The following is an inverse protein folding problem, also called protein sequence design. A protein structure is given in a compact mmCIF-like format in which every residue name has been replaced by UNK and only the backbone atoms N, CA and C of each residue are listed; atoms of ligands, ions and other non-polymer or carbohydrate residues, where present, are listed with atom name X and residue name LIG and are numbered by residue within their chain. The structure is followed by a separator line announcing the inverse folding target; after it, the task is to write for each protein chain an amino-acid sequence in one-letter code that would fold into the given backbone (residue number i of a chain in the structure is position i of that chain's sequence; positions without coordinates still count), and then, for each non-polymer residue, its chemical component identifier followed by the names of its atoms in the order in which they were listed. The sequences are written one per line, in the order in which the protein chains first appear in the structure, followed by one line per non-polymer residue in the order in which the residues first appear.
data_IF_088018786467
#
_entry.id   IF_088018786467
#
_cell.length_a   1.000
_cell.length_b   1.000
_cell.length_c   1.000
_cell.angle_alpha   90.00
_cell.angle_beta   90.00
_cell.angle_gamma   90.00
#
_symmetry.space_group_name_H-M   'P 1'
#
loop_
_entity.id
_entity.type
_entity.pdbx_description
1 polymer ?
#
# COMPACT_ATOMS: atom_id res chain seq x y z
N UNK A 1 -28.15 0.35 -24.48
CA UNK A 1 -29.26 -0.97 -24.91
C UNK A 1 -28.51 -1.96 -25.19
N UNK A 2 -28.72 -3.23 -25.41
CA UNK A 2 -28.21 -4.28 -26.02
C UNK A 2 -28.52 -4.58 -27.55
N UNK A 3 -27.51 -4.43 -27.92
CA UNK A 3 -28.17 -4.38 -29.53
C UNK A 3 -27.82 -6.19 -30.12
N UNK A 4 -26.66 -6.79 -29.92
CA UNK A 4 -26.95 -8.12 -30.35
C UNK A 4 -26.22 -9.26 -28.62
N UNK A 5 -26.83 -9.96 -28.62
CA UNK A 5 -26.66 -11.20 -27.93
C UNK A 5 -25.63 -12.46 -29.05
N UNK A 6 -24.61 -12.99 -28.49
CA UNK A 6 -23.86 -14.24 -29.34
C UNK A 6 -22.96 -15.14 -28.25
N UNK A 7 -23.91 -16.42 -28.26
CA UNK A 7 -23.51 -17.48 -27.34
C UNK A 7 -22.91 -18.63 -28.37
N UNK A 8 -21.87 -19.19 -27.76
CA UNK A 8 -21.11 -20.51 -28.69
C UNK A 8 -20.68 -21.61 -27.42
N UNK A 9 -21.24 -23.09 -27.92
CA UNK A 9 -21.26 -23.81 -27.50
C UNK A 9 -21.75 -23.84 -25.87
N UNK A 10 -22.67 -23.70 -25.40
CA UNK A 10 -23.23 -22.58 -24.29
C UNK A 10 -24.60 -23.84 -23.95
N UNK A 11 -24.57 -24.61 -23.12
CA UNK A 11 -25.31 -25.37 -23.01
C UNK A 11 -26.04 -26.25 -23.48
N UNK A 12 -27.50 -25.94 -24.03
CA UNK A 12 -28.09 -26.65 -25.28
C UNK A 12 -27.79 -25.41 -26.50
N UNK A 13 -26.91 -24.83 -26.72
CA UNK A 13 -26.38 -23.75 -28.19
C UNK A 13 -25.60 -24.66 -28.27
N UNK A 14 -25.03 -25.01 -30.00
CA UNK A 14 -24.37 -25.08 -30.71
C UNK A 14 -23.86 -23.37 -30.99
N UNK A 15 -24.58 -22.59 -31.70
CA UNK A 15 -24.00 -21.02 -31.66
C UNK A 15 -25.51 -20.72 -32.05
N UNK A 16 -25.51 -19.41 -31.53
CA UNK A 16 -27.29 -19.05 -31.42
C UNK A 16 -26.95 -17.21 -31.36
N UNK A 17 -26.97 -16.46 -32.17
CA UNK A 17 -26.99 -15.22 -32.57
C UNK A 17 -27.98 -14.46 -32.06
N UNK A 18 -28.44 -13.34 -31.71
CA UNK A 18 -30.01 -12.59 -31.62
C UNK A 18 -29.63 -11.17 -31.57
N UNK A 19 -29.82 -10.78 -32.47
CA UNK A 19 -29.94 -9.05 -32.76
C UNK A 19 -31.47 -8.14 -32.02
N UNK A 20 -31.24 -7.68 -31.25
CA UNK A 20 -31.84 -7.16 -30.67
C UNK A 20 -32.70 -5.31 -31.24
N UNK A 21 -33.94 -5.05 -31.98
CA UNK A 21 -33.95 -4.03 -31.93
C UNK A 21 -34.50 -3.15 -30.76
N UNK A 22 -35.18 -1.41 -31.19
CA UNK A 22 -34.75 -0.75 -30.15
C UNK A 22 -36.47 -0.82 -30.07
N UNK A 23 -36.96 -0.34 -28.16
CA UNK A 23 -38.57 -0.64 -28.02
C UNK A 23 -38.68 -2.06 -26.85
N UNK A 24 -39.56 -3.10 -27.43
CA UNK A 24 -39.67 -3.92 -26.65
C UNK A 24 -39.15 -5.21 -28.20
N UNK A 25 -38.58 -6.29 -26.79
CA UNK A 25 -38.04 -7.34 -27.75
C UNK A 25 -38.80 -8.33 -26.83
N UNK A 26 -39.40 -9.45 -27.60
CA UNK A 26 -40.42 -10.77 -26.53
C UNK A 26 -39.51 -11.84 -27.15
N UNK A 27 -39.11 -12.51 -26.62
CA UNK A 27 -38.63 -13.35 -26.46
C UNK A 27 -39.89 -14.78 -25.79
N UNK A 28 -40.23 -15.67 -26.47
CA UNK A 28 -41.44 -16.74 -26.63
C UNK A 28 -40.93 -18.10 -26.64
N UNK A 29 -41.34 -18.69 -25.98
CA UNK A 29 -41.06 -20.58 -26.21
C UNK A 29 -42.05 -21.43 -25.20
N UNK A 30 -42.20 -22.80 -25.45
CA UNK A 30 -43.03 -23.75 -24.90
C UNK A 30 -42.54 -23.90 -23.44
N UNK A 31 -41.85 -23.91 -22.65
CA UNK A 31 -41.53 -23.26 -21.40
C UNK A 31 -40.21 -23.79 -21.28
N UNK A 32 -39.04 -23.60 -20.04
CA UNK A 32 -38.15 -24.07 -18.90
C UNK A 32 -36.55 -24.16 -20.21
N UNK A 33 -36.71 -24.30 -20.88
CA UNK A 33 -34.77 -24.57 -21.56
C UNK A 33 -34.20 -23.20 -21.93
N UNK A 34 -34.75 -22.72 -23.30
CA UNK A 34 -34.31 -21.82 -24.04
C UNK A 34 -33.83 -20.09 -23.38
N UNK A 35 -34.97 -20.34 -22.80
CA UNK A 35 -35.25 -18.16 -22.28
C UNK A 35 -34.33 -18.09 -21.11
N UNK A 36 -34.30 -19.06 -20.17
CA UNK A 36 -33.78 -19.20 -18.55
C UNK A 36 -32.09 -19.30 -19.10
N UNK A 37 -32.46 -19.86 -20.09
CA UNK A 37 -30.50 -19.62 -20.70
C UNK A 37 -29.99 -18.67 -21.23
N UNK A 38 -30.72 -17.74 -22.10
CA UNK A 38 -30.60 -16.59 -22.87
C UNK A 38 -30.36 -15.54 -21.45
N UNK A 39 -31.34 -15.69 -20.42
CA UNK A 39 -31.25 -14.84 -19.35
C UNK A 39 -29.99 -15.13 -18.34
N UNK A 40 -29.52 -16.12 -18.34
CA UNK A 40 -28.58 -16.33 -17.07
C UNK A 40 -27.43 -15.99 -18.01
N UNK A 41 -27.34 -16.18 -19.30
CA UNK A 41 -25.67 -15.60 -20.51
C UNK A 41 -25.81 -14.09 -20.26
N UNK A 42 -26.88 -13.26 -20.43
CA UNK A 42 -26.94 -12.10 -20.14
C UNK A 42 -26.53 -11.68 -18.21
N UNK A 43 -26.65 -12.40 -17.37
CA UNK A 43 -26.42 -11.96 -16.33
C UNK A 43 -24.64 -12.27 -16.09
N UNK A 44 -24.72 -13.69 -16.62
CA UNK A 44 -22.97 -14.01 -16.48
C UNK A 44 -22.27 -12.56 -17.42
N UNK A 45 -22.72 -12.15 -18.25
CA UNK A 45 -22.25 -11.06 -19.56
C UNK A 45 -22.00 -9.89 -18.41
N UNK A 46 -23.28 -9.49 -17.25
CA UNK A 46 -23.14 -8.40 -16.81
C UNK A 46 -22.26 -8.43 -15.61
N UNK A 47 -21.59 -9.50 -15.72
CA UNK A 47 -20.59 -10.08 -14.19
C UNK A 47 -20.86 -10.77 -12.88
N UNK A 48 -22.14 -11.57 -13.54
CA UNK A 48 -22.61 -12.77 -12.38
C UNK A 48 -21.33 -13.84 -12.47
N UNK A 49 -21.59 -14.64 -10.97
CA UNK A 49 -21.08 -15.56 -10.80
C UNK A 49 -21.33 -16.76 -11.66
N UNK A 50 -20.59 -17.63 -12.61
CA UNK A 50 -21.18 -18.47 -13.08
C UNK A 50 -21.46 -19.80 -12.07
N UNK A 51 -23.31 -20.75 -11.43
CA UNK A 51 -23.39 -20.94 -10.73
C UNK A 51 -23.28 -22.67 -11.22
N UNK A 52 -23.64 -23.33 -12.28
CA UNK A 52 -23.48 -24.60 -13.14
C UNK A 52 -22.92 -24.98 -13.89
N UNK A 53 -22.19 -26.37 -14.69
CA UNK A 53 -21.44 -26.51 -15.75
C UNK A 53 -22.51 -25.88 -17.16
N UNK A 54 -21.77 -24.45 -17.47
CA UNK A 54 -22.83 -23.98 -18.73
C UNK A 54 -22.07 -24.23 -20.03
N UNK A 55 -21.18 -25.44 -19.81
CA UNK A 55 -20.79 -25.82 -21.41
C UNK A 55 -20.85 -26.87 -21.42
N UNK A 56 -21.93 -26.88 -22.80
CA UNK A 56 -21.80 -27.76 -23.65
C UNK A 56 -21.40 -29.08 -23.55
N UNK A 57 -21.62 -30.11 -23.58
CA UNK A 57 -21.30 -31.76 -23.38
C UNK A 57 -20.32 -32.26 -24.37
N UNK A 58 -19.34 -32.39 -24.13
CA UNK A 58 -18.09 -32.79 -25.44
C UNK A 58 -17.47 -31.25 -25.94
N UNK A 59 -17.59 -29.94 -24.86
CA UNK A 59 -16.43 -29.11 -25.66
C UNK A 59 -15.63 -28.59 -24.11
N UNK A 60 -14.19 -28.22 -24.63
CA UNK A 60 -14.09 -27.90 -23.67
C UNK A 60 -14.21 -25.88 -23.43
N UNK A 61 -14.51 -25.37 -23.69
CA UNK A 61 -15.17 -24.43 -23.77
C UNK A 61 -16.48 -23.75 -24.30
N UNK A 62 -16.63 -22.68 -23.32
CA UNK A 62 -18.42 -21.80 -23.96
C UNK A 62 -17.76 -20.21 -24.39
N UNK A 63 -18.37 -19.95 -25.38
CA UNK A 63 -18.17 -18.13 -25.91
C UNK A 63 -19.40 -17.50 -25.51
N UNK A 64 -19.53 -16.82 -24.82
CA UNK A 64 -20.77 -15.92 -24.57
C UNK A 64 -20.02 -14.57 -24.93
N UNK A 65 -20.99 -13.91 -25.61
CA UNK A 65 -20.56 -11.87 -25.79
C UNK A 65 -22.04 -11.05 -25.91
N UNK A 66 -21.84 -9.89 -26.10
CA UNK A 66 -22.75 -9.09 -26.37
C UNK A 66 -22.24 -7.62 -26.34
N UNK A 67 -22.87 -7.46 -27.11
CA UNK A 67 -22.65 -5.60 -28.12
C UNK A 67 -23.96 -4.76 -27.20
N UNK A 68 -23.72 -3.75 -27.04
CA UNK A 68 -24.29 -3.00 -26.11
C UNK A 68 -23.74 -1.47 -27.05
N UNK A 69 -24.74 -0.45 -26.54
CA UNK A 69 -24.76 0.75 -27.15
C UNK A 69 -24.30 1.83 -26.30
N UNK A 70 -22.92 2.33 -26.32
CA UNK A 70 -22.07 3.50 -25.36
C UNK A 70 -23.36 4.45 -24.92
N UNK A 71 -22.85 5.20 -23.87
CA UNK A 71 -23.35 6.77 -23.51
C UNK A 71 -21.92 7.35 -23.13
N UNK A 72 -22.06 8.48 -22.94
CA UNK A 72 -20.26 9.77 -22.94
C UNK A 72 -20.33 9.05 -21.08
N UNK A 73 -20.74 8.84 -20.48
CA UNK A 73 -20.65 8.40 -18.68
C UNK A 73 -19.73 7.01 -19.16
N UNK A 74 -19.99 5.87 -19.72
CA UNK A 74 -19.00 5.14 -19.75
C UNK A 74 -18.00 5.02 -20.41
N UNK A 75 -17.93 5.83 -21.64
CA UNK A 75 -16.75 6.15 -22.56
C UNK A 75 -16.16 6.99 -21.73
N UNK A 76 -16.13 7.46 -20.78
CA UNK A 76 -14.79 8.60 -20.00
C UNK A 76 -14.62 7.25 -19.21
N UNK A 77 -15.38 6.64 -18.09
CA UNK A 77 -14.81 5.39 -17.66
C UNK A 77 -13.91 5.34 -18.46
N UNK A 78 -14.28 4.16 -19.35
CA UNK A 78 -13.66 3.34 -20.10
C UNK A 78 -11.93 3.98 -20.45
N UNK A 79 -11.92 5.28 -21.05
CA UNK A 79 -10.77 5.98 -20.97
C UNK A 79 -9.95 6.35 -20.12
N UNK A 80 -10.30 6.49 -19.25
CA UNK A 80 -9.54 7.23 -17.84
C UNK A 80 -9.25 5.90 -17.19
N UNK A 81 -9.50 4.62 -17.71
CA UNK A 81 -8.99 3.12 -17.30
C UNK A 81 -8.04 2.09 -18.61
N UNK A 82 -7.72 3.40 -19.78
CA UNK A 82 -7.47 2.84 -20.92
C UNK A 82 -7.77 2.06 -21.80
N UNK A 83 -9.00 1.40 -21.79
CA UNK A 83 -9.49 0.88 -23.02
C UNK A 83 -10.00 1.94 -23.99
N UNK A 84 -10.09 1.15 -25.07
CA UNK A 84 -10.39 1.69 -25.97
C UNK A 84 -12.13 2.19 -26.32
N UNK A 85 -12.46 3.36 -26.62
CA UNK A 85 -13.67 3.81 -26.59
C UNK A 85 -14.24 4.10 -28.10
N UNK A 86 -14.99 3.69 -28.31
CA UNK A 86 -16.63 3.20 -29.55
C UNK A 86 -17.79 3.71 -28.90
N UNK A 87 -18.74 3.72 -30.37
CA UNK A 87 -20.02 3.95 -29.96
C UNK A 87 -20.68 2.85 -29.46
N UNK A 88 -19.76 1.70 -29.20
CA UNK A 88 -20.67 0.57 -29.23
C UNK A 88 -19.29 -0.34 -27.90
N UNK A 89 -19.85 -1.12 -27.04
CA UNK A 89 -19.01 -1.56 -25.98
C UNK A 89 -19.54 -2.91 -26.41
N UNK A 90 -18.55 -4.13 -26.40
CA UNK A 90 -18.40 -5.11 -26.72
C UNK A 90 -17.72 -6.33 -25.33
N UNK A 91 -18.79 -6.76 -24.77
CA UNK A 91 -18.27 -7.29 -23.67
C UNK A 91 -18.16 -9.31 -24.10
N UNK A 92 -17.13 -10.05 -23.96
CA UNK A 92 -17.27 -10.87 -23.90
C UNK A 92 -16.43 -11.77 -22.86
N UNK A 93 -17.39 -12.99 -22.99
CA UNK A 93 -16.78 -14.17 -21.61
C UNK A 93 -16.37 -15.10 -21.96
N UNK A 94 -15.46 -16.00 -21.96
CA UNK A 94 -14.84 -17.19 -22.61
C UNK A 94 -15.35 -17.92 -21.23
N UNK A 95 -15.59 -19.55 -21.09
CA UNK A 95 -15.62 -20.12 -20.02
C UNK A 95 -14.89 -21.62 -20.16
N UNK A 96 -14.07 -21.93 -19.56
CA UNK A 96 -12.95 -23.59 -19.85
C UNK A 96 -13.93 -24.23 -18.58
N UNK A 97 -13.46 -25.91 -19.30
CA UNK A 97 -14.17 -26.74 -18.64
C UNK A 97 -13.21 -26.84 -16.92
N UNK A 98 -12.27 -26.01 -16.88
CA UNK A 98 -11.68 -25.98 -15.48
C UNK A 98 -11.74 -24.79 -14.79
N UNK A 99 -13.47 -24.74 -14.92
CA UNK A 99 -13.87 -23.59 -14.07
C UNK A 99 -13.18 -21.86 -14.27
N UNK A 100 -11.81 -21.92 -14.90
CA UNK A 100 -11.70 -20.49 -15.28
C UNK A 100 -12.67 -20.11 -16.21
N UNK A 101 -12.79 -18.47 -16.04
CA UNK A 101 -13.36 -17.73 -16.96
C UNK A 101 -12.50 -16.28 -16.95
N UNK A 102 -12.12 -15.88 -18.55
CA UNK A 102 -11.47 -14.85 -19.19
C UNK A 102 -12.82 -14.10 -19.20
N UNK A 103 -12.64 -12.63 -18.80
CA UNK A 103 -14.04 -11.42 -19.37
C UNK A 103 -13.12 -10.36 -20.04
N UNK A 104 -13.59 -9.78 -21.42
CA UNK A 104 -13.12 -9.06 -21.79
C UNK A 104 -14.13 -7.73 -21.89
N UNK A 105 -13.44 -6.33 -22.10
CA UNK A 105 -14.24 -5.48 -22.67
C UNK A 105 -13.25 -5.20 -23.75
N UNK A 106 -14.18 -4.81 -25.40
CA UNK A 106 -13.48 -4.31 -26.68
C UNK A 106 -12.14 -5.02 -26.53
N UNK A 107 -12.08 -6.81 -26.63
CA UNK A 107 -10.87 -7.10 -26.70
C UNK A 107 -9.47 -7.26 -26.09
N UNK A 108 -9.79 -6.32 -25.08
CA UNK A 108 -8.98 -6.38 -23.76
C UNK A 108 -9.45 -7.00 -22.47
N UNK A 109 -8.60 -7.83 -21.83
CA UNK A 109 -8.52 -8.47 -20.52
C UNK A 109 -9.22 -7.81 -19.28
N UNK A 110 -10.00 -8.00 -18.76
CA UNK A 110 -10.23 -6.91 -17.44
C UNK A 110 -11.14 -7.78 -16.13
N UNK A 111 -11.49 -7.64 -15.13
CA UNK A 111 -12.24 -7.84 -13.87
C UNK A 111 -13.74 -8.16 -14.16
N UNK A 112 -13.72 -8.93 -13.52
CA UNK A 112 -15.78 -9.47 -13.67
C UNK A 112 -16.32 -7.71 -12.61
N UNK A 113 -15.12 -7.15 -11.69
CA UNK A 113 -15.62 -6.12 -10.81
C UNK A 113 -16.00 -4.41 -11.76
N UNK A 114 -15.06 -4.61 -13.08
CA UNK A 114 -14.81 -3.29 -13.85
C UNK A 114 -16.49 -3.74 -14.88
N UNK A 115 -16.35 -5.24 -15.17
CA UNK A 115 -17.44 -5.40 -15.98
C UNK A 115 -18.90 -5.11 -15.04
N UNK A 116 -19.08 -5.60 -14.45
CA UNK A 116 -20.31 -5.07 -13.75
C UNK A 116 -20.50 -3.57 -13.13
N UNK A 117 -19.42 -2.89 -13.34
CA UNK A 117 -19.15 -1.12 -13.11
C UNK A 117 -20.20 -0.96 -14.10
N UNK A 118 -19.35 -1.23 -15.37
CA UNK A 118 -19.69 -0.87 -16.60
C UNK A 118 -21.47 -1.22 -17.18
N UNK A 119 -21.49 -2.55 -17.08
CA UNK A 119 -22.79 -2.82 -17.53
C UNK A 119 -24.03 -2.67 -16.56
N UNK A 120 -23.95 -2.07 -15.46
CA UNK A 120 -24.89 -1.35 -14.17
C UNK A 120 -25.12 0.24 -14.68
N UNK A 121 -24.57 0.69 -15.45
CA UNK A 121 -25.22 2.20 -16.08
C UNK A 121 -25.67 1.90 -17.83
N UNK A 122 -25.30 1.06 -18.27
CA UNK A 122 -26.32 0.53 -19.22
C UNK A 122 -27.16 -0.62 -19.82
N UNK A 123 -27.27 -1.51 -18.63
CA UNK A 123 -28.12 -2.29 -18.26
C UNK A 123 -28.74 -2.42 -17.22
N UNK A 124 -30.18 -2.87 -17.18
CA UNK A 124 -30.66 -3.08 -15.92
C UNK A 124 -31.55 -4.50 -15.80
N UNK A 125 -31.23 -5.51 -15.40
CA UNK A 125 -31.56 -7.02 -15.39
C UNK A 125 -32.30 -6.92 -14.48
N UNK A 126 -33.30 -7.69 -15.05
CA UNK A 126 -34.20 -8.09 -13.78
C UNK A 126 -34.95 -9.31 -14.16
N UNK A 127 -34.62 -9.92 -13.26
CA UNK A 127 -35.04 -11.10 -13.02
C UNK A 127 -36.30 -11.60 -11.30
N UNK A 128 -36.02 -12.95 -12.04
CA UNK A 128 -37.26 -13.87 -10.52
C UNK A 128 -36.67 -13.07 -8.91
N UNK A 129 -36.10 -12.74 -8.97
CA UNK A 129 -34.72 -12.62 -7.42
C UNK A 129 -34.75 -10.63 -7.53
N UNK A 130 -35.12 -10.02 -8.31
CA UNK A 130 -35.32 -8.66 -8.44
C UNK A 130 -35.68 -7.57 -6.87
N UNK A 131 -36.56 -8.12 -5.99
CA UNK A 131 -36.61 -8.15 -5.01
C UNK A 131 -35.50 -7.74 -4.10
N UNK A 132 -34.45 -8.06 -4.52
CA UNK A 132 -32.77 -7.67 -3.46
C UNK A 132 -32.70 -6.18 -3.90
N UNK A 133 -32.67 -5.74 -5.19
CA UNK A 133 -32.43 -4.32 -5.86
C UNK A 133 -33.21 -3.16 -4.90
N UNK A 134 -34.40 -3.50 -5.42
CA UNK A 134 -35.39 -2.53 -4.41
C UNK A 134 -35.29 -2.31 -2.87
N UNK A 135 -34.46 -3.37 -2.41
CA UNK A 135 -34.19 -3.40 -1.00
C UNK A 135 -33.25 -3.18 -0.27
N UNK A 136 -32.09 -2.58 -1.85
CA UNK A 136 -30.77 -1.82 -1.29
C UNK A 136 -30.91 -0.24 -0.67
N UNK A 137 -31.02 -0.49 0.58
CA UNK A 137 -30.81 0.81 1.72
C UNK A 137 -30.24 1.94 0.72
N UNK A 138 -29.28 2.06 -0.16
CA UNK A 138 -28.93 2.94 -0.65
C UNK A 138 -29.57 3.40 -1.71
N UNK A 139 -30.14 3.16 -2.84
CA UNK A 139 -31.14 3.35 -3.77
C UNK A 139 -32.73 3.51 -2.94
N UNK A 140 -32.83 2.94 -2.43
CA UNK A 140 -33.81 3.46 -1.92
C UNK A 140 -34.35 4.99 -0.92
N UNK A 141 -32.73 5.49 -0.06
CA UNK A 141 -32.21 6.51 -0.28
C UNK A 141 -32.67 7.72 -1.54
N UNK A 142 -31.28 7.23 -2.37
CA UNK A 142 -31.41 8.37 -3.72
C UNK A 142 -32.55 8.14 -4.16
N UNK A 143 -33.41 7.55 -4.28
CA UNK A 143 -35.08 7.56 -4.76
C UNK A 143 -36.21 8.59 -3.97
N UNK A 144 -36.16 7.75 -2.23
CA UNK A 144 -36.75 8.94 -1.54
C UNK A 144 -36.32 10.39 -1.52
N UNK A 145 -35.11 10.59 -1.30
CA UNK A 145 -34.22 11.80 -1.87
C UNK A 145 -34.18 12.54 -3.43
N UNK A 146 -34.42 12.15 -3.62
CA UNK A 146 -34.78 12.57 -5.02
C UNK A 146 -36.46 12.91 -5.02
N UNK A 147 -37.50 12.25 -4.64
CA UNK A 147 -38.79 12.37 -4.46
C UNK A 147 -38.73 14.03 -4.22
N UNK A 148 -38.26 13.53 -2.46
CA UNK A 148 -38.17 15.01 -1.67
C UNK A 148 -37.79 16.05 -2.25
N UNK A 149 -36.83 16.01 -3.25
CA UNK A 149 -36.34 17.02 -3.87
C UNK A 149 -35.54 17.76 -3.05
N UNK A 150 -34.29 16.79 -2.16
CA UNK A 150 -33.95 17.28 -1.35
C UNK A 150 -32.70 17.77 -1.77
N UNK A 151 -31.69 17.74 -2.93
CA UNK A 151 -30.72 17.31 -3.26
C UNK A 151 -29.41 18.72 -2.55
N UNK A 152 -30.20 20.15 -2.46
CA UNK A 152 -29.64 21.04 -2.12
C UNK A 152 -29.36 20.79 -0.28
N UNK A 153 -30.25 20.23 0.58
CA UNK A 153 -30.09 20.01 1.77
C UNK A 153 -29.05 18.81 1.85
N UNK A 154 -28.89 17.47 0.92
CA UNK A 154 -27.86 16.45 0.97
C UNK A 154 -26.77 16.99 0.41
N UNK A 155 -26.31 18.16 0.06
CA UNK A 155 -25.21 18.88 -0.43
C UNK A 155 -24.71 19.44 0.86
N UNK A 156 -25.22 20.36 1.60
CA UNK A 156 -25.42 21.13 2.54
C UNK A 156 -24.68 19.84 4.05
N UNK A 157 -25.33 19.09 3.84
CA UNK A 157 -24.76 18.08 5.12
C UNK A 157 -24.22 17.62 4.77
N UNK A 158 -24.09 17.08 3.11
CA UNK A 158 -22.24 16.23 3.01
C UNK A 158 -21.07 17.22 3.06
N UNK A 159 -20.97 18.17 2.96
CA UNK A 159 -20.07 19.59 3.43
C UNK A 159 -20.01 19.46 5.05
N UNK A 160 -21.04 19.59 5.72
CA UNK A 160 -21.19 19.93 7.20
C UNK A 160 -20.16 18.85 7.80
N UNK A 161 -20.36 17.49 6.97
CA UNK A 161 -19.86 16.15 7.32
C UNK A 161 -18.38 15.82 7.05
N UNK A 162 -18.49 16.75 6.07
CA UNK A 162 -16.61 16.33 5.55
C UNK A 162 -16.04 17.11 6.07
N UNK A 163 -16.30 18.72 6.55
CA UNK A 163 -15.62 19.71 7.69
C UNK A 163 -15.59 19.05 8.88
N UNK A 164 -16.66 18.39 9.45
CA UNK A 164 -16.37 17.47 11.08
C UNK A 164 -15.61 16.36 10.72
N UNK A 165 -15.96 15.41 9.66
CA UNK A 165 -14.76 13.96 9.74
C UNK A 165 -12.81 14.49 9.36
N UNK A 166 -13.03 15.74 8.75
CA UNK A 166 -11.82 16.00 8.67
C UNK A 166 -11.23 16.58 10.12
N UNK A 167 -12.15 17.24 10.86
CA UNK A 167 -11.44 17.82 12.39
C UNK A 167 -11.15 16.61 13.48
N UNK A 168 -12.39 15.66 13.20
CA UNK A 168 -12.06 14.59 14.01
C UNK A 168 -11.30 13.53 13.75
N UNK A 169 -10.31 13.24 12.08
CA UNK A 169 -9.27 12.60 11.40
C UNK A 169 -8.15 13.52 11.97
N UNK A 170 -8.33 15.00 12.32
CA UNK A 170 -7.24 15.84 12.60
C UNK A 170 -6.64 15.56 14.03
N UNK A 171 -7.59 15.05 14.89
CA UNK A 171 -8.24 15.41 16.26
C UNK A 171 -7.17 14.16 16.79
N UNK A 172 -7.86 12.45 16.49
CA UNK A 172 -6.94 11.61 15.97
C UNK A 172 -5.94 11.69 16.04
N UNK A 173 -5.57 12.04 14.93
CA UNK A 173 -3.79 11.91 14.60
C UNK A 173 -2.96 13.09 15.34
N UNK A 174 -3.15 14.03 16.17
CA UNK A 174 -2.91 14.81 17.05
C UNK A 174 -2.94 13.92 18.66
N UNK A 175 -3.83 13.20 18.78
CA UNK A 175 -4.01 12.36 20.04
C UNK A 175 -2.82 11.39 19.78
N UNK A 176 -2.71 10.75 18.90
CA UNK A 176 -2.05 10.09 18.34
C UNK A 176 -0.21 10.31 18.03
N UNK A 177 -0.24 11.65 18.00
CA UNK A 177 1.22 12.01 17.55
C UNK A 177 1.98 12.85 19.32
N UNK A 178 1.29 12.50 20.35
CA UNK A 178 0.94 13.03 21.78
C UNK A 178 2.52 12.15 22.07
N UNK A 179 3.58 12.28 22.06
CA UNK A 179 4.62 11.36 22.55
C UNK A 179 4.01 11.26 24.47
N UNK A 180 4.53 9.74 24.63
CA UNK A 180 4.27 8.93 25.83
C UNK A 180 4.87 9.94 26.53
N UNK A 181 3.95 10.27 27.67
CA UNK A 181 4.90 10.33 28.76
C UNK A 181 6.16 10.56 29.61
N UNK A 182 6.19 9.11 29.18
CA UNK A 182 7.44 7.85 29.03
C UNK A 182 8.72 8.68 27.92
N UNK A 183 8.57 8.85 26.67
CA UNK A 183 9.14 9.51 26.34
C UNK A 183 9.71 10.77 25.78
N UNK A 184 8.84 11.91 26.13
CA UNK A 184 9.25 12.84 26.88
C UNK A 184 10.12 12.88 27.92
N UNK A 185 9.59 12.18 29.03
CA UNK A 185 10.80 12.10 30.01
C UNK A 185 12.04 11.40 30.26
N UNK A 186 12.42 10.68 29.13
CA UNK A 186 13.17 10.69 28.38
C UNK A 186 14.12 10.72 28.08
N UNK A 187 13.39 11.83 27.37
CA UNK A 187 14.07 13.13 26.09
C UNK A 187 14.58 14.06 26.66
N UNK A 188 14.22 14.24 27.67
CA UNK A 188 14.34 15.56 28.71
C UNK A 188 15.25 15.40 29.65
N UNK A 189 15.15 13.89 30.11
CA UNK A 189 16.41 13.40 30.78
C UNK A 189 17.41 13.43 29.92
N UNK A 190 18.04 13.03 28.71
CA UNK A 190 18.86 13.26 27.71
C UNK A 190 19.27 14.48 27.25
N UNK A 191 18.45 15.31 27.71
CA UNK A 191 18.87 17.27 27.44
C UNK A 191 19.32 17.92 28.84
N UNK A 192 18.54 16.91 29.60
CA UNK A 192 19.54 17.78 30.56
C UNK A 192 20.74 16.79 31.18
N UNK A 193 20.80 15.64 30.49
CA UNK A 193 22.48 15.04 30.92
C UNK A 193 23.24 15.65 29.90
N UNK A 194 23.19 16.20 28.56
CA UNK A 194 23.79 17.12 27.53
C UNK A 194 24.25 18.26 28.04
N UNK A 195 22.99 19.04 28.53
CA UNK A 195 23.77 20.29 29.18
C UNK A 195 24.19 20.48 30.25
N UNK A 196 23.86 19.49 31.14
CA UNK A 196 24.76 19.08 32.61
C UNK A 196 26.30 19.17 31.92
N UNK A 197 26.74 18.08 30.96
CA UNK A 197 27.83 17.70 30.65
C UNK A 197 28.50 19.10 30.43
N UNK A 198 27.70 20.00 30.00
CA UNK A 198 28.50 21.54 29.74
C UNK A 198 30.21 21.32 28.67
N UNK A 199 29.43 20.55 27.43
CA UNK A 199 31.24 20.29 26.76
C UNK A 199 31.08 21.59 26.25
N UNK A 200 32.54 21.75 26.34
CA UNK A 200 32.79 23.20 25.28
C UNK A 200 33.47 22.49 23.98
N UNK A 201 32.94 23.20 23.06
CA UNK A 201 33.98 23.10 21.55
C UNK A 201 35.73 23.60 22.04
N UNK A 202 36.36 22.46 21.20
CA UNK A 202 37.78 21.80 21.29
C UNK A 202 37.78 21.22 22.77
N UNK A 203 37.18 21.07 23.76
CA UNK A 203 37.30 20.40 24.99
C UNK A 203 38.59 18.99 25.19
N UNK A 204 38.02 18.77 23.89
CA UNK A 204 38.68 16.59 23.71
C UNK A 204 40.38 17.28 23.43
N UNK A 205 40.20 18.04 22.11
CA UNK A 205 42.07 18.29 22.05
C UNK A 205 42.37 19.09 23.08
N UNK A 206 42.07 20.32 23.55
CA UNK A 206 42.81 20.64 24.61
C UNK A 206 43.16 19.10 26.06
N UNK A 207 42.33 18.51 26.31
CA UNK A 207 42.60 17.36 27.05
C UNK A 207 43.54 16.51 26.77
N UNK A 208 43.50 16.06 26.02
CA UNK A 208 44.67 15.35 25.02
C UNK A 208 46.05 16.05 25.09
N UNK A 209 45.93 17.26 24.64
CA UNK A 209 47.38 18.05 24.91
C UNK A 209 47.67 18.05 25.83
N UNK A 210 46.50 18.03 27.14
CA UNK A 210 47.56 17.74 28.65
C UNK A 210 47.69 16.67 29.21
N UNK A 211 46.92 15.60 28.65
CA UNK A 211 47.04 14.24 28.89
C UNK A 211 48.62 13.85 28.24
N UNK A 212 48.97 14.31 27.00
CA UNK A 212 50.08 14.03 26.74
C UNK A 212 51.56 15.19 27.51
N UNK A 213 51.26 16.16 27.32
CA UNK A 213 51.84 16.60 28.37
C UNK A 213 52.42 16.51 29.91
N UNK A 214 51.61 15.83 30.55
CA UNK A 214 52.04 15.08 31.63
C UNK A 214 52.55 13.76 31.47
N UNK A 215 51.89 13.02 30.30
CA UNK A 215 52.50 11.29 29.75
C UNK A 215 54.19 12.02 29.71
N UNK A 216 54.47 13.13 29.03
CA UNK A 216 55.89 13.22 28.94
C UNK A 216 56.86 13.57 30.09
N UNK A 217 56.18 14.82 30.83
CA UNK A 217 56.45 15.28 32.33
C UNK A 217 56.45 13.85 32.66
N UNK A 218 56.21 12.81 32.72
CA UNK A 218 55.96 11.28 34.13
C UNK A 218 57.10 10.89 33.25
N UNK A 219 57.65 10.60 31.69
CA UNK A 219 58.49 9.93 30.97
C UNK A 219 59.88 10.87 31.59
N UNK A 220 60.05 12.09 31.49
CA UNK A 220 61.07 13.29 31.82
C UNK A 220 61.91 12.75 32.89
N UNK A 221 60.75 12.83 34.00
CA UNK A 221 60.86 12.41 35.42
C UNK A 221 61.69 11.13 35.95
N UNK A 222 61.11 10.17 34.94
CA UNK A 222 61.95 8.66 35.15
C UNK A 222 63.25 8.77 34.53
N UNK A 223 63.32 9.78 33.37
CA UNK A 223 64.67 9.75 32.97
C UNK A 223 65.55 10.01 34.05
N UNK A 224 64.76 11.19 34.39
CA UNK A 224 66.15 12.04 35.32
C UNK A 224 66.28 11.34 36.47
N UNK A 225 65.23 10.54 36.89
CA UNK A 225 66.15 9.69 38.15
C UNK A 225 66.66 8.61 38.20
N UNK A 226 66.69 7.98 36.82
CA UNK A 226 67.59 7.30 36.34
C UNK A 226 69.54 8.01 35.94
N UNK A 227 69.41 8.92 35.64
CA UNK A 227 70.57 9.57 35.35
C UNK A 227 71.10 9.96 36.79
N UNK A 228 70.17 10.24 37.90
CA UNK A 228 70.43 10.68 38.94
C UNK A 228 71.34 9.76 39.68
N UNK A 229 70.30 8.39 39.54
CA UNK A 229 71.33 7.52 40.16
C UNK A 229 72.60 7.18 39.90
N UNK A 230 72.51 7.22 38.61
CA UNK A 230 73.63 6.71 37.95
C UNK A 230 74.98 7.57 37.74
N UNK A 231 74.60 9.13 38.21
CA UNK A 231 75.62 9.91 38.78
C UNK A 231 75.63 9.52 40.16
N UNK A 232 75.28 9.39 41.04
CA UNK A 232 75.41 8.64 42.83
C UNK A 232 76.41 7.78 42.61
N UNK A 233 76.07 6.39 41.76
CA UNK A 233 76.65 5.57 41.73
C UNK A 233 77.97 6.10 41.43
N UNK A 234 78.60 6.72 39.83
CA UNK A 234 79.99 6.84 39.72
C UNK A 234 80.40 7.56 40.73
N UNK A 235 79.66 8.11 41.54
CA UNK A 235 80.34 9.28 42.75
C UNK A 235 80.75 8.23 43.83
N UNK A 236 79.72 7.56 44.25
CA UNK A 236 80.33 6.60 45.25
C UNK A 236 81.47 5.45 44.90
N UNK A 237 81.51 5.59 44.41
CA UNK A 237 82.71 4.42 42.57
C UNK A 237 83.81 5.60 43.26
N UNK A 238 83.93 6.43 42.83
CA UNK A 238 85.21 7.39 42.64
C UNK A 238 85.45 7.93 44.09
N UNK A 239 85.04 8.19 44.90
CA UNK A 239 85.04 8.43 46.74
C UNK A 239 85.96 6.78 47.01
N UNK A 240 85.30 5.65 46.83
CA UNK A 240 85.81 4.25 47.08
C UNK A 240 86.87 4.49 46.64
N UNK A 241 87.50 4.64 45.15
CA UNK A 241 88.87 4.57 44.57
C UNK A 241 89.97 5.50 45.50
N UNK A 242 89.13 6.97 45.58
CA UNK A 242 89.92 7.85 46.23
C UNK A 242 90.64 7.07 47.59
N UNK A 243 89.38 6.90 48.56
CA UNK A 243 90.49 5.95 49.67
C UNK A 243 90.93 4.82 49.47
N UNK A 244 90.39 4.31 48.58
CA UNK A 244 91.79 2.76 48.08
C UNK A 244 92.79 3.65 47.81
N UNK A 245 92.94 4.58 47.06
CA UNK A 245 94.71 5.40 46.78
C UNK A 245 95.13 5.61 47.89
N UNK A 246 94.24 6.64 48.78
CA UNK A 246 94.78 6.95 50.30
C UNK A 246 95.19 5.82 50.68
N UNK A 247 94.69 4.87 51.25
CA UNK A 247 95.04 3.72 52.24
C UNK A 247 96.46 2.98 51.41
N UNK A 248 96.40 3.42 50.11
CA UNK A 248 97.87 2.41 49.50
C UNK A 248 98.97 3.36 49.70
N UNK A 249 98.74 4.82 49.48
CA UNK A 249 99.49 5.31 50.11
C UNK A 249 99.95 5.74 51.36
N UNK A 250 99.70 5.34 52.61
CA UNK A 250 100.03 5.12 53.99
C UNK A 250 100.43 3.63 54.21
N UNK A 251 100.77 2.94 53.27
CA UNK A 251 101.83 1.65 53.53
C UNK A 251 102.92 1.76 52.99
N UNK A 252 103.64 2.57 52.37
CA UNK A 252 104.95 2.91 51.82
C UNK A 252 105.73 3.73 52.80
N UNK A 253 105.17 4.03 53.99
CA UNK A 253 106.16 4.51 54.95
C UNK A 253 106.15 3.80 56.29
#
# INVERSE_FOLDING_TARGET
MIEQLSVKDYVLFESCIIDFTNGMSVITGETGAGKSLLIDAIGYLSGDRIKSNVIRNGKDKAILSMVLTSNEKVNSILDENGFEVDDQVIISRTILNNNKSTVRINQQITTLSFVRKIVNLLVDVHSQMDTYRLMDTKLQMELLDSYAKVEDLKSSVKEAYFSYSNVLNELETLKNEEFSDSELEFLTAQLDEIENANIQEDELEMLNEQIHEASNWFKNKKIFLCVYMRWIKKMVRWILCIRYINKLQNHQY
#
